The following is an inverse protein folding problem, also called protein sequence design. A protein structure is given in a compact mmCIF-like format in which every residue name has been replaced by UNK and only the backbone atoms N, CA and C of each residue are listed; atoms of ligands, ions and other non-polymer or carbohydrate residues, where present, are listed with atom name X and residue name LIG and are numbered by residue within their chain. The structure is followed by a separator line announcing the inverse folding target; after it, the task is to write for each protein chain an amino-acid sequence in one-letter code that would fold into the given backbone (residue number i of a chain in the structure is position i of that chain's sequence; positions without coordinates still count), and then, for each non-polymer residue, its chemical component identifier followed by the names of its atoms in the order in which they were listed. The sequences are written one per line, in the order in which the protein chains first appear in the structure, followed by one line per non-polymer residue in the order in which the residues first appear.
data_IF_957089765318
#
_entry.id   IF_957089765318
#
_cell.length_a   1.000
_cell.length_b   1.000
_cell.length_c   1.000
_cell.angle_alpha   90.00
_cell.angle_beta   90.00
_cell.angle_gamma   90.00
#
_symmetry.space_group_name_H-M   'P 1'
#
loop_
_entity.id
_entity.type
_entity.pdbx_description
1 polymer ?
#
# COMPACT_ATOMS: atom_id res chain seq x y z
N UNK A 1 13.93 -19.34 35.25
CA UNK A 1 14.35 -18.71 34.06
C UNK A 1 14.16 -19.32 33.07
N UNK A 2 13.42 -18.30 32.10
CA UNK A 2 13.24 -18.52 31.28
C UNK A 2 14.18 -19.37 30.21
N UNK A 3 14.31 -20.15 29.21
CA UNK A 3 15.30 -20.76 28.75
C UNK A 3 15.27 -20.27 27.04
N UNK A 4 16.48 -20.01 26.27
CA UNK A 4 16.66 -19.41 25.29
C UNK A 4 15.32 -20.53 23.94
N UNK A 5 14.83 -21.92 24.38
CA UNK A 5 14.46 -22.76 23.81
C UNK A 5 12.90 -22.46 23.52
N UNK A 6 12.47 -21.64 25.31
CA UNK A 6 10.91 -21.33 25.54
C UNK A 6 10.89 -20.22 24.59
N UNK A 7 11.78 -19.26 24.58
CA UNK A 7 11.94 -18.27 23.90
C UNK A 7 11.26 -18.01 22.35
N UNK A 8 12.14 -18.77 21.79
CA UNK A 8 12.06 -19.32 20.26
C UNK A 8 10.77 -19.84 20.16
N UNK A 9 10.07 -20.86 20.96
CA UNK A 9 8.73 -21.36 20.77
C UNK A 9 7.67 -20.53 20.93
N UNK A 10 7.70 -19.70 22.06
CA UNK A 10 6.77 -18.32 21.91
C UNK A 10 6.76 -17.57 20.67
N UNK A 11 8.15 -16.89 20.44
CA UNK A 11 8.29 -16.36 19.40
C UNK A 11 7.58 -16.83 17.76
N UNK A 12 7.49 -18.49 17.45
CA UNK A 12 7.34 -19.13 16.59
C UNK A 12 5.48 -19.31 16.78
N UNK A 13 5.37 -19.36 18.05
CA UNK A 13 3.40 -19.87 18.26
C UNK A 13 3.11 -18.18 17.65
N UNK A 14 3.50 -17.37 18.06
CA UNK A 14 2.75 -15.56 18.17
C UNK A 14 3.17 -15.43 16.29
N UNK A 15 4.50 -15.71 15.82
CA UNK A 15 4.65 -15.45 14.55
C UNK A 15 3.13 -16.41 13.87
N UNK A 16 2.82 -17.46 14.06
CA UNK A 16 1.81 -18.46 13.24
C UNK A 16 0.52 -17.91 13.17
N UNK A 17 0.02 -17.56 14.62
CA UNK A 17 -1.32 -17.22 15.20
C UNK A 17 -1.18 -15.82 14.64
N UNK A 18 -0.37 -14.83 14.83
CA UNK A 18 -0.48 -13.71 14.23
C UNK A 18 -0.23 -13.18 12.43
N UNK A 19 0.52 -14.08 11.86
CA UNK A 19 0.63 -14.24 10.51
C UNK A 19 -0.69 -14.73 10.10
N UNK A 20 -1.57 -15.86 10.74
CA UNK A 20 -2.62 -15.77 9.85
C UNK A 20 -4.13 -15.03 9.91
N UNK A 21 -3.86 -14.36 11.43
CA UNK A 21 -4.86 -13.58 11.26
C UNK A 21 -4.69 -12.13 10.20
N UNK A 22 -3.47 -11.91 10.32
CA UNK A 22 -3.31 -10.76 9.34
C UNK A 22 -3.62 -11.57 7.56
N UNK A 23 -3.66 -12.63 7.36
CA UNK A 23 -3.53 -12.76 6.25
C UNK A 23 -5.43 -12.97 5.89
N UNK A 24 -5.99 -13.39 6.84
CA UNK A 24 -7.36 -13.65 6.84
C UNK A 24 -8.37 -12.02 7.10
N UNK A 25 -7.56 -11.28 7.51
CA UNK A 25 -8.18 -9.39 7.66
C UNK A 25 -7.64 -9.19 6.53
N UNK A 26 -6.52 -9.79 6.03
CA UNK A 26 -5.85 -8.70 4.91
C UNK A 26 -6.47 -8.34 3.98
N UNK A 27 -7.03 -10.03 3.65
CA UNK A 27 -7.57 -10.49 2.28
C UNK A 27 -9.14 -9.54 2.84
N UNK A 28 -9.62 -9.91 3.41
CA UNK A 28 -11.24 -9.60 3.35
C UNK A 28 -11.19 -8.31 3.37
N UNK A 29 -9.98 -7.51 3.94
CA UNK A 29 -10.39 -5.93 4.12
C UNK A 29 -10.00 -5.31 2.53
N UNK A 30 -9.08 -5.98 2.27
CA UNK A 30 -8.85 -5.91 0.84
C UNK A 30 -9.44 -6.46 -0.66
N UNK A 31 -10.27 -7.15 -0.42
CA UNK A 31 -11.81 -7.63 -1.40
C UNK A 31 -12.51 -6.37 -1.03
N UNK A 32 -13.14 -6.04 0.04
CA UNK A 32 -13.76 -5.08 0.48
C UNK A 32 -13.68 -4.08 -0.09
N UNK A 33 -12.36 -3.19 0.09
CA UNK A 33 -12.18 -1.75 -0.33
C UNK A 33 -12.21 -1.56 -1.79
N UNK A 34 -11.40 -3.09 -2.68
CA UNK A 34 -11.85 -3.22 -4.06
C UNK A 34 -13.60 -3.05 -4.15
N UNK A 35 -14.07 -3.88 -3.68
CA UNK A 35 -15.59 -3.65 -3.95
C UNK A 35 -16.38 -2.14 -3.93
N UNK A 36 -15.88 -1.96 -2.46
CA UNK A 36 -16.29 -0.11 -2.38
C UNK A 36 -15.95 0.87 -3.51
N UNK A 37 -14.84 0.78 -3.60
CA UNK A 37 -13.90 1.87 -4.77
C UNK A 37 -14.19 1.78 -5.85
N UNK A 38 -14.73 0.15 -6.54
CA UNK A 38 -15.42 0.23 -7.63
C UNK A 38 -16.62 0.56 -8.13
N UNK A 39 -17.40 1.00 -7.03
CA UNK A 39 -19.01 1.71 -6.97
C UNK A 39 -18.57 2.39 -8.27
N UNK A 40 -19.37 2.92 -8.87
CA UNK A 40 -20.00 4.34 -9.90
C UNK A 40 -19.50 5.21 -9.07
N UNK A 41 -20.28 5.77 -7.86
CA UNK A 41 -20.21 6.71 -7.78
C UNK A 41 -18.72 7.29 -6.91
N UNK A 42 -18.20 6.32 -6.31
CA UNK A 42 -16.75 6.85 -5.72
C UNK A 42 -15.42 6.48 -6.67
N UNK A 43 -15.78 5.93 -7.74
CA UNK A 43 -14.67 6.42 -9.37
C UNK A 43 -14.28 7.42 -10.38
N UNK A 44 -15.66 8.23 -9.50
CA UNK A 44 -15.43 10.22 -10.33
C UNK A 44 -13.89 10.55 -9.66
N UNK A 45 -13.75 10.21 -8.36
CA UNK A 45 -12.44 10.49 -7.36
C UNK A 45 -11.43 10.19 -7.58
N UNK A 46 -10.62 11.27 -8.38
CA UNK A 46 -8.77 10.84 -8.34
C UNK A 46 -8.23 9.79 -7.02
N UNK A 47 -8.35 10.71 -6.03
CA UNK A 47 -8.18 9.63 -4.51
C UNK A 47 -8.51 8.53 -4.15
N UNK A 48 -9.62 8.11 -5.31
CA UNK A 48 -10.47 6.92 -5.31
C UNK A 48 -9.59 5.78 -6.14
N UNK A 49 -9.31 6.45 -7.26
CA UNK A 49 -8.75 5.34 -7.73
C UNK A 49 -6.91 5.10 -7.40
N UNK A 50 -6.34 5.99 -6.80
CA UNK A 50 -5.37 5.59 -5.88
C UNK A 50 -5.16 4.34 -5.17
N UNK A 51 -6.87 4.19 -4.09
CA UNK A 51 -7.25 3.42 -3.34
C UNK A 51 -7.44 2.39 -3.77
N UNK A 52 -7.45 2.37 -5.00
CA UNK A 52 -7.96 0.89 -5.57
C UNK A 52 -6.52 0.17 -5.82
N UNK A 53 -6.12 0.96 -6.28
CA UNK A 53 -4.99 0.69 -7.03
C UNK A 53 -4.02 -0.14 -5.63
N UNK A 54 -3.83 0.57 -5.07
CA UNK A 54 -3.46 0.15 -3.59
C UNK A 54 -3.99 -0.74 -2.85
N UNK A 55 -5.56 -0.89 -2.90
CA UNK A 55 -5.96 -2.13 -2.33
C UNK A 55 -5.71 -3.62 -3.50
N UNK A 56 -5.42 -3.23 -4.64
CA UNK A 56 -5.16 -4.65 -5.31
C UNK A 56 -3.68 -5.27 -5.10
N UNK A 57 -2.87 -3.99 -5.24
CA UNK A 57 -1.19 -4.40 -4.92
C UNK A 57 -0.96 -4.89 -3.52
N UNK A 58 -1.80 -4.51 -2.41
CA UNK A 58 -1.70 -4.81 -1.22
C UNK A 58 -2.63 -6.22 -0.96
N UNK A 59 -2.93 -7.08 -1.84
CA UNK A 59 -3.41 -7.95 -1.69
C UNK A 59 -2.82 -9.02 -2.40
N UNK A 60 -2.00 -8.66 -3.67
CA UNK A 60 -0.83 -9.47 -4.28
C UNK A 60 0.11 -9.54 -3.01
N UNK A 61 0.40 -8.13 -2.53
CA UNK A 61 1.51 -8.20 -1.14
C UNK A 61 1.01 -9.28 -0.65
N UNK A 62 -0.16 -9.58 0.35
CA UNK A 62 -0.34 -10.46 1.10
C UNK A 62 -0.09 -11.89 0.56
N UNK A 63 -0.73 -11.97 -0.55
CA UNK A 63 -1.20 -13.69 -1.06
C UNK A 63 0.47 -14.02 -1.23
N UNK A 64 1.39 -12.89 -1.98
CA UNK A 64 2.88 -13.61 -2.02
C UNK A 64 3.54 -13.43 -1.02
N UNK A 65 3.47 -12.50 -0.18
CA UNK A 65 4.38 -12.25 1.01
C UNK A 65 4.33 -12.81 2.42
N UNK A 66 3.04 -13.21 2.94
CA UNK A 66 2.24 -13.71 3.85
C UNK A 66 2.60 -14.99 3.89
N UNK A 67 1.89 -15.48 2.85
CA UNK A 67 1.22 -16.97 2.60
C UNK A 67 2.28 -17.82 2.85
N UNK A 68 3.91 -17.63 1.97
CA UNK A 68 4.41 -18.52 2.30
C UNK A 68 5.48 -18.66 4.13
N UNK A 69 4.81 -17.18 4.79
CA UNK A 69 5.55 -17.05 6.05
C UNK A 69 4.64 -18.16 6.97
N UNK A 70 3.22 -18.21 6.49
CA UNK A 70 2.61 -19.39 7.13
C UNK A 70 3.02 -20.07 6.80
N UNK A 71 3.18 -21.07 5.75
CA UNK A 71 3.71 -22.50 5.20
C UNK A 71 5.17 -22.80 5.61
N UNK A 72 6.08 -21.84 5.83
CA UNK A 72 7.08 -22.25 6.43
C UNK A 72 7.49 -22.05 7.65
N UNK A 73 6.38 -21.80 8.75
CA UNK A 73 6.47 -21.58 9.86
C UNK A 73 5.93 -22.37 10.81
N UNK A 74 4.40 -22.58 9.69
CA UNK A 74 3.17 -23.33 10.51
C UNK A 74 3.28 -24.94 9.99
N UNK A 75 3.72 -24.82 8.71
CA UNK A 75 3.85 -26.37 8.30
C UNK A 75 5.33 -27.32 8.08
N UNK A 76 5.71 -26.08 8.38
CA UNK A 76 7.84 -26.55 8.01
C UNK A 76 7.96 -26.79 6.53
N UNK A 77 7.28 -26.23 5.51
CA UNK A 77 7.28 -27.07 4.18
C UNK A 77 7.94 -25.52 3.71
N UNK A 78 9.27 -25.75 3.24
CA UNK A 78 9.93 -25.08 2.69
C UNK A 78 10.15 -24.92 1.41
N UNK A 79 8.93 -24.75 0.47
CA UNK A 79 9.06 -24.05 -0.65
C UNK A 79 9.69 -22.96 -1.66
N UNK A 80 10.49 -22.13 -0.38
CA UNK A 80 11.13 -21.24 -1.13
C UNK A 80 12.78 -21.45 -1.03
N UNK A 81 13.19 -22.78 -0.86
CA UNK A 81 13.83 -23.78 -0.09
C UNK A 81 14.23 -24.72 -1.35
N UNK A 82 13.23 -24.98 -1.57
CA UNK A 82 12.95 -26.05 -2.94
C UNK A 82 12.74 -25.94 -4.31
N UNK A 83 12.07 -24.58 -4.34
CA UNK A 83 12.27 -24.34 -5.16
C UNK A 83 12.49 -22.65 -6.44
N UNK A 84 13.59 -22.72 -7.32
CA UNK A 84 14.60 -21.32 -7.25
C UNK A 84 13.04 -20.25 -7.96
N UNK A 85 12.38 -20.79 -8.93
CA UNK A 85 11.26 -20.41 -9.55
C UNK A 85 10.39 -19.51 -8.24
N UNK A 86 10.41 -20.39 -7.46
CA UNK A 86 9.76 -19.81 -6.28
C UNK A 86 9.81 -18.74 -5.49
N UNK A 87 11.25 -18.74 -4.83
CA UNK A 87 11.93 -18.08 -4.57
C UNK A 87 11.94 -16.75 -5.33
N UNK A 88 12.27 -16.72 -6.80
CA UNK A 88 12.53 -15.30 -7.35
C UNK A 88 10.94 -14.62 -7.60
N UNK A 89 9.61 -15.64 -7.95
CA UNK A 89 8.63 -14.52 -8.16
C UNK A 89 8.31 -14.17 -6.87
N UNK A 90 8.45 -14.85 -5.77
CA UNK A 90 7.92 -14.17 -4.13
C UNK A 90 8.44 -13.25 -4.27
N UNK A 91 9.65 -13.12 -4.39
CA UNK A 91 10.82 -11.73 -3.67
C UNK A 91 10.83 -10.34 -4.73
N UNK A 92 10.20 -11.00 -6.00
CA UNK A 92 9.86 -9.96 -7.03
C UNK A 92 8.38 -9.16 -6.79
N UNK A 93 7.38 -10.13 -6.55
CA UNK A 93 5.97 -9.53 -6.64
C UNK A 93 5.77 -8.94 -5.14
N UNK A 94 6.64 -9.49 -3.93
CA UNK A 94 6.95 -8.78 -2.51
C UNK A 94 7.09 -7.30 -2.52
N UNK A 95 8.27 -7.34 -3.11
CA UNK A 95 9.61 -6.11 -2.79
C UNK A 95 8.37 -5.11 -4.03
N UNK A 96 8.19 -5.31 -5.48
CA UNK A 96 7.45 -4.72 -6.27
C UNK A 96 5.67 -3.74 -5.81
N UNK A 97 4.94 -5.00 -5.18
CA UNK A 97 3.86 -4.63 -4.69
C UNK A 97 4.00 -3.76 -3.56
N UNK A 98 5.02 -3.85 -3.01
CA UNK A 98 5.19 -2.82 -1.37
C UNK A 98 5.65 -1.92 -2.03
N UNK A 99 6.32 -1.07 -2.93
CA UNK A 99 6.78 -0.06 -3.25
C UNK A 99 5.43 0.55 -4.22
N UNK A 100 4.78 -0.13 -4.75
CA UNK A 100 3.32 0.22 -5.08
C UNK A 100 2.31 0.70 -4.75
N UNK A 101 2.21 0.16 -3.78
CA UNK A 101 1.28 0.43 -2.54
C UNK A 101 1.43 1.83 -2.20
N UNK A 102 3.23 2.08 -1.35
CA UNK A 102 2.99 2.76 -0.40
C UNK A 102 3.59 4.36 -1.70
N UNK A 103 4.03 4.19 -2.34
CA UNK A 103 3.81 4.87 -3.31
C UNK A 103 2.57 6.08 -3.84
N UNK A 104 1.52 4.74 -4.23
CA UNK A 104 0.17 4.97 -4.09
C UNK A 104 -0.24 5.99 -2.90
N UNK A 105 -0.16 5.84 -1.64
CA UNK A 105 -0.53 5.91 -1.05
C UNK A 105 0.04 7.42 -0.24
N UNK A 106 1.15 7.40 -0.71
CA UNK A 106 1.88 9.50 -1.24
C UNK A 106 1.36 9.75 -1.95
N UNK A 107 0.93 9.45 -3.09
CA UNK A 107 0.26 9.91 -4.06
C UNK A 107 -1.37 10.21 -3.49
N UNK A 108 -1.81 9.68 -2.67
CA UNK A 108 -3.21 10.08 -2.45
C UNK A 108 -3.13 11.04 -1.78
N UNK A 109 -1.89 11.04 -0.14
CA UNK A 109 -2.41 12.30 0.31
C UNK A 109 -1.50 14.02 -0.33
N UNK A 110 -0.85 13.84 -1.30
CA UNK A 110 -0.58 14.56 -2.39
C UNK A 110 -1.99 15.48 -3.11
N UNK A 111 -2.75 13.93 -3.61
CA UNK A 111 -4.26 14.15 -4.36
C UNK A 111 -5.20 14.94 -3.64
N UNK A 112 -5.16 14.49 -2.44
CA UNK A 112 -5.92 15.11 -1.39
C UNK A 112 -5.78 16.65 -1.12
N UNK A 113 -4.02 16.84 -1.13
CA UNK A 113 -3.35 18.37 -0.35
C UNK A 113 -4.24 19.11 -1.52
N UNK A 114 -4.02 18.79 -3.18
CA UNK A 114 -4.09 19.53 -4.51
C UNK A 114 -5.83 19.67 -4.01
N UNK A 115 -7.04 18.68 -3.66
CA UNK A 115 -8.75 18.95 -3.77
C UNK A 115 -8.75 20.18 -3.09
N UNK A 116 -7.90 20.37 -2.15
CA UNK A 116 -7.80 20.95 -0.90
C UNK A 116 -7.57 22.92 -1.29
N UNK A 117 -6.49 23.15 -2.02
CA UNK A 117 -5.91 23.92 -2.32
C UNK A 117 -6.89 24.95 -2.83
N UNK A 118 -6.94 25.86 -2.84
CA UNK A 118 -7.74 27.28 -3.64
C UNK A 118 -7.50 27.37 -5.17
N UNK A 119 -6.28 27.19 -5.37
CA UNK A 119 -5.70 27.28 -6.80
C UNK A 119 -6.40 26.12 -7.93
N UNK A 120 -6.95 27.23 -9.19
CA UNK A 120 -7.85 26.31 -10.12
C UNK A 120 -6.82 25.45 -11.13
N UNK A 121 -5.52 25.68 -11.13
CA UNK A 121 -4.31 25.34 -11.51
C UNK A 121 -4.21 23.87 -10.72
N UNK A 122 -3.74 23.93 -9.96
CA UNK A 122 -3.51 22.83 -8.82
C UNK A 122 -5.09 21.36 -8.78
N UNK A 123 -6.03 22.37 -8.85
CA UNK A 123 -7.45 21.51 -8.90
C UNK A 123 -7.49 20.58 -9.45
N UNK A 124 -7.02 21.21 -11.25
CA UNK A 124 -6.95 20.51 -12.85
C UNK A 124 -6.26 19.26 -12.49
N UNK A 125 -5.28 19.02 -11.85
CA UNK A 125 -3.77 18.03 -11.82
C UNK A 125 -4.82 17.00 -10.88
N UNK A 126 -6.03 16.83 -10.16
CA UNK A 126 -6.96 16.44 -9.22
C UNK A 126 -8.23 15.77 -10.60
N UNK A 127 -7.53 15.56 -12.07
CA UNK A 127 -8.19 14.71 -12.35
C UNK A 127 -8.53 13.08 -12.40
N UNK A 128 -9.08 12.10 -12.51
CA UNK A 128 -8.93 11.04 -12.64
C UNK A 128 -8.20 10.36 -14.30
N UNK A 129 -8.72 11.03 -14.92
CA UNK A 129 -8.03 9.94 -16.37
C UNK A 129 -6.18 10.81 -15.53
N UNK A 130 -5.64 12.02 -14.99
CA UNK A 130 -4.69 12.23 -15.05
C UNK A 130 -3.90 11.40 -13.86
N UNK A 131 -4.86 11.11 -12.84
CA UNK A 131 -4.43 9.65 -11.68
C UNK A 131 -4.20 8.34 -12.34
N UNK A 132 -4.72 7.98 -13.07
CA UNK A 132 -4.61 6.61 -14.00
C UNK A 132 -3.69 6.72 -14.46
N UNK A 133 -2.73 8.13 -15.35
CA UNK A 133 -1.73 7.91 -16.29
C UNK A 133 -0.75 7.48 -15.32
N UNK A 134 -0.57 8.35 -14.08
CA UNK A 134 0.32 8.22 -12.96
C UNK A 134 0.55 6.66 -12.47
N UNK A 135 -1.04 6.53 -12.16
CA UNK A 135 -0.79 4.96 -11.79
C UNK A 135 0.08 3.92 -12.51
N UNK A 136 -0.88 4.16 -13.69
CA UNK A 136 0.46 3.09 -15.09
C UNK A 136 1.92 3.25 -14.62
N UNK A 137 2.22 4.55 -15.14
CA UNK A 137 3.42 4.95 -14.97
C UNK A 137 4.03 4.53 -14.12
N UNK A 138 3.65 5.08 -12.48
CA UNK A 138 4.39 4.27 -11.33
C UNK A 138 4.12 2.71 -11.42
N UNK A 139 3.44 1.81 -11.59
CA UNK A 139 3.76 0.35 -11.74
C UNK A 139 4.95 0.38 -12.67
N UNK A 140 4.48 0.64 -13.79
CA UNK A 140 5.83 0.16 -15.01
C UNK A 140 6.79 0.65 -14.08
N UNK A 141 7.37 2.11 -13.71
CA UNK A 141 8.60 2.00 -13.04
C UNK A 141 8.66 1.14 -11.85
N UNK A 142 8.08 0.66 -11.04
CA UNK A 142 8.12 -0.38 -9.94
C UNK A 142 8.34 -1.36 -10.77
N UNK A 143 7.84 -2.23 -11.69
CA UNK A 143 7.87 -3.17 -12.38
C UNK A 143 9.13 -3.38 -13.00
N UNK A 144 9.83 -2.23 -13.31
CA UNK A 144 11.07 -2.08 -14.60
C UNK A 144 12.54 -2.22 -13.23
N UNK A 145 11.89 -1.52 -12.22
CA UNK A 145 13.38 -1.41 -11.38
C UNK A 145 14.12 -1.93 -10.27
N UNK A 146 12.56 -3.37 -10.19
CA UNK A 146 12.70 -4.62 -9.29
C UNK A 146 13.13 -5.74 -10.47
N UNK A 147 12.79 -5.74 -11.18
CA UNK A 147 13.55 -6.78 -12.31
C UNK A 147 14.53 -7.52 -12.01
N UNK A 148 15.61 -6.40 -11.74
CA UNK A 148 17.19 -7.52 -11.31
C UNK A 148 17.27 -8.67 -10.04
N UNK A 149 15.49 -8.25 -8.99
CA UNK A 149 15.21 -8.91 -8.20
C UNK A 149 15.02 -11.06 -8.73
N UNK A 150 14.17 -10.60 -10.02
CA UNK A 150 13.95 -12.07 -10.46
C UNK A 150 15.49 -12.75 -10.94
N UNK A 151 16.54 -12.19 -11.45
CA UNK A 151 17.99 -12.28 -11.47
C UNK A 151 18.90 -12.83 -10.38
N UNK A 152 18.75 -12.00 -9.57
CA UNK A 152 19.50 -12.52 -8.11
C UNK A 152 19.35 -12.91 -7.19
N UNK A 153 17.49 -13.44 -7.20
CA UNK A 153 17.04 -14.06 -6.37
C UNK A 153 17.53 -15.73 -6.10
N UNK A 154 17.69 -16.02 -5.30
CA UNK A 154 18.07 -17.53 -5.62
C UNK A 154 17.91 -17.87 -4.12
N UNK A 155 17.39 -19.66 -3.64
CA UNK A 155 17.98 -20.84 -2.16
C UNK A 155 19.69 -20.24 -2.13
N UNK A 156 19.85 -20.15 -1.34
CA UNK A 156 21.25 -20.03 -0.27
C UNK A 156 21.73 -20.83 0.78
N UNK A 157 22.39 -21.91 0.96
CA UNK A 157 22.33 -22.98 1.92
C UNK A 157 23.19 -21.55 2.84
N UNK A 158 22.22 -21.63 4.52
CA UNK A 158 22.76 -21.15 5.58
C UNK A 158 23.06 -21.92 6.53
N UNK A 159 22.36 -22.84 6.81
CA UNK A 159 23.22 -23.98 7.52
C UNK A 159 23.22 -25.57 7.10
N UNK A 160 24.01 -26.64 7.30
CA UNK A 160 24.01 -27.40 6.95
C UNK A 160 22.89 -28.17 6.43
N UNK A 161 21.70 -28.38 6.92
CA UNK A 161 20.63 -28.41 6.57
C UNK A 161 19.51 -27.67 6.42
N UNK A 162 19.57 -26.15 5.88
CA UNK A 162 18.68 -25.21 5.64
C UNK A 162 18.97 -24.24 4.47
N UNK A 163 18.43 -23.70 3.70
CA UNK A 163 18.81 -23.38 2.28
C UNK A 163 17.57 -22.01 2.83
N UNK A 164 17.50 -21.07 2.63
CA UNK A 164 17.11 -19.80 2.59
C UNK A 164 16.85 -19.28 1.54
N UNK A 165 16.11 -18.14 0.92
CA UNK A 165 16.19 -17.85 -0.44
C UNK A 165 16.85 -16.07 0.19
N UNK A 166 17.30 -15.60 -0.54
CA UNK A 166 18.10 -14.71 -0.46
C UNK A 166 18.88 -14.05 -1.89
N UNK A 167 19.45 -13.21 -1.83
CA UNK A 167 19.92 -12.22 -2.84
C UNK A 167 21.25 -12.79 -3.06
N UNK A 168 22.11 -13.51 -4.06
CA UNK A 168 23.21 -13.99 -4.81
C UNK A 168 24.31 -12.82 -4.78
N UNK A 169 24.16 -11.55 -5.24
CA UNK A 169 24.87 -10.32 -5.73
C UNK A 169 24.93 -9.48 -3.91
N UNK A 170 26.00 -9.83 -3.71
CA UNK A 170 26.70 -8.41 -2.71
C UNK A 170 26.03 -7.02 -2.85
N UNK A 171 26.49 -6.79 -4.06
CA UNK A 171 26.06 -5.25 -4.57
C UNK A 171 24.53 -5.20 -4.36
N UNK A 172 23.45 -6.70 -4.71
CA UNK A 172 22.40 -6.31 -4.88
C UNK A 172 21.61 -6.20 -3.46
N UNK A 173 22.10 -6.74 -2.72
CA UNK A 173 21.30 -7.22 -1.34
C UNK A 173 22.14 -5.61 -0.65
N UNK A 174 23.37 -4.75 -0.79
CA UNK A 174 23.20 -3.40 -0.26
C UNK A 174 22.09 -2.58 -0.62
N UNK A 175 22.03 -3.18 -2.15
CA UNK A 175 20.89 -1.86 -2.72
C UNK A 175 19.70 -2.13 -1.80
N UNK A 176 18.70 -2.92 -2.19
CA UNK A 176 17.76 -3.45 -1.13
C UNK A 176 17.57 -3.16 0.27
N UNK A 177 18.95 -3.52 0.31
CA UNK A 177 18.81 -3.54 2.34
C UNK A 177 18.99 -1.89 3.13
N UNK A 178 19.83 -1.07 2.36
CA UNK A 178 19.91 0.22 2.11
C UNK A 178 19.17 1.92 1.72
N UNK A 179 18.90 0.92 0.35
CA UNK A 179 18.17 1.82 -0.14
C UNK A 179 16.52 1.95 -0.22
N UNK A 180 16.01 0.49 -0.99
CA UNK A 180 15.31 0.34 -0.89
C UNK A 180 14.35 0.35 0.56
N UNK A 181 15.07 -0.61 1.43
CA UNK A 181 14.31 -0.85 3.40
C UNK A 181 14.34 0.58 3.59
N UNK A 182 15.62 1.11 3.79
CA UNK A 182 16.00 2.72 4.75
C UNK A 182 15.03 3.43 4.01
N UNK A 183 15.72 3.66 2.68
CA UNK A 183 14.55 5.08 2.29
C UNK A 183 13.67 5.18 1.58
N UNK A 184 13.52 3.94 0.64
CA UNK A 184 11.59 3.69 -0.07
C UNK A 184 10.95 3.31 0.78
N UNK A 185 10.87 2.54 2.20
CA UNK A 185 9.55 1.93 2.72
C UNK A 185 10.08 3.11 4.04
N UNK A 186 10.91 3.10 4.63
CA UNK A 186 11.32 3.57 6.00
C UNK A 186 11.42 5.20 6.11
N UNK A 187 12.12 6.01 5.38
CA UNK A 187 11.97 7.66 5.66
C UNK A 187 11.07 8.23 4.89
N UNK A 188 11.14 8.00 3.41
CA UNK A 188 10.80 8.25 2.09
C UNK A 188 8.89 8.65 2.27
N UNK A 189 8.39 7.02 2.53
CA UNK A 189 7.16 7.73 2.79
C UNK A 189 6.19 8.39 3.89
N UNK A 190 7.15 7.84 4.77
CA UNK A 190 6.44 8.49 6.26
C UNK A 190 6.75 10.36 6.08
N UNK A 191 7.69 10.97 5.87
CA UNK A 191 7.88 11.71 5.70
C UNK A 191 6.76 12.96 4.68
N UNK A 192 6.52 12.21 3.37
CA UNK A 192 5.93 12.88 2.51
C UNK A 192 4.68 12.45 3.09
N UNK A 193 4.00 11.15 3.50
CA UNK A 193 2.25 11.66 4.70
C UNK A 193 2.17 12.31 5.42
N UNK A 194 2.95 12.67 6.25
CA UNK A 194 2.87 13.63 7.55
C UNK A 194 3.15 15.10 6.93
N UNK A 195 3.79 15.34 6.18
CA UNK A 195 3.70 16.59 5.34
C UNK A 195 2.53 17.30 4.80
N UNK A 196 2.05 16.08 4.03
CA UNK A 196 1.16 16.61 3.08
C UNK A 196 -0.09 16.36 3.73
N UNK A 197 -0.24 15.11 4.80
CA UNK A 197 -1.27 15.40 5.72
C UNK A 197 -1.01 16.36 6.49
N UNK A 198 -0.47 16.90 7.01
CA UNK A 198 -0.50 18.16 8.06
C UNK A 198 -0.74 19.47 7.15
N UNK A 199 -0.30 19.28 5.87
CA UNK A 199 -0.85 20.56 4.72
C UNK A 199 -2.37 20.67 4.77
N UNK A 200 -2.50 19.44 4.70
CA UNK A 200 -4.33 19.11 3.99
C UNK A 200 -4.49 19.52 5.13
N UNK A 201 -4.93 19.12 6.76
CA UNK A 201 -4.94 19.64 8.08
C UNK A 201 -5.52 21.10 8.03
N UNK A 202 -4.25 21.76 7.96
CA UNK A 202 -4.22 23.22 7.77
C UNK A 202 -4.79 23.61 6.80
N UNK A 203 -5.27 23.39 5.57
CA UNK A 203 -5.55 23.85 4.55
C UNK A 203 -7.36 23.69 4.83
N UNK A 204 -7.89 22.47 5.30
CA UNK A 204 -9.16 22.32 5.78
C UNK A 204 -9.87 23.12 7.12
N UNK A 205 -8.58 23.13 7.86
CA UNK A 205 -8.84 24.09 9.24
C UNK A 205 -9.14 25.57 8.29
N UNK A 206 -8.48 26.20 7.95
CA UNK A 206 -8.43 27.28 6.96
C UNK A 206 -9.57 27.52 6.56
N UNK A 207 -10.27 26.46 5.41
CA UNK A 207 -11.42 26.59 4.56
C UNK A 207 -12.69 26.67 5.39
N UNK A 208 -12.97 26.00 6.82
CA UNK A 208 -14.10 25.64 7.76
C UNK A 208 -13.80 27.00 8.57
N UNK A 209 -12.96 27.30 8.93
CA UNK A 209 -13.30 28.80 9.75
C UNK A 209 -13.04 30.46 8.99
N UNK A 210 -13.14 29.84 7.83
CA UNK A 210 -14.13 30.93 6.64
C UNK A 210 -15.36 30.73 6.49
N UNK A 211 -15.87 29.65 6.74
CA UNK A 211 -17.34 29.76 6.24
C UNK A 211 -18.53 29.28 7.19
N UNK A 212 -17.15 29.36 8.84
CA UNK A 212 -18.09 30.02 10.15
C UNK A 212 -18.22 31.30 10.27
N UNK A 213 -17.86 32.24 9.28
CA UNK A 213 -17.76 33.67 9.71
C UNK A 213 -18.62 34.03 8.73
N UNK A 214 -19.56 32.93 8.73
CA UNK A 214 -20.92 33.54 7.47
C UNK A 214 -22.04 32.27 7.26
N UNK A 215 -22.29 32.36 8.48
CA UNK A 215 -23.04 30.70 8.99
C UNK A 215 -24.80 31.49 9.55
N UNK A 216 -25.36 32.21 8.49
CA UNK A 216 -26.81 31.94 8.25
C UNK A 216 -27.13 31.64 7.02
N UNK A 217 -26.25 31.60 6.16
CA UNK A 217 -26.69 31.15 4.74
C UNK A 217 -26.26 29.34 4.34
N UNK A 218 -25.29 29.22 4.62
CA UNK A 218 -24.33 27.92 4.18
C UNK A 218 -25.22 26.55 4.45
N UNK A 219 -25.90 26.44 5.94
CA UNK A 219 -26.85 25.62 5.99
C UNK A 219 -28.22 25.01 4.84
N UNK A 220 -28.47 26.38 4.07
CA UNK A 220 -29.48 26.44 2.81
C UNK A 220 -28.55 25.15 1.52
N UNK A 221 -26.91 25.47 1.27
CA UNK A 221 -26.76 25.53 0.18
C UNK A 221 -26.21 23.35 0.85
N UNK A 222 -25.67 22.83 1.95
CA UNK A 222 -25.43 21.82 2.01
C UNK A 222 -26.56 20.89 2.17
N UNK A 223 -28.15 21.36 2.15
CA UNK A 223 -29.41 20.28 2.32
C UNK A 223 -29.82 20.78 0.74
N UNK A 224 -29.09 21.94 0.51
CA UNK A 224 -29.54 21.54 -1.23
C UNK A 224 -28.93 20.62 -1.89
N UNK A 225 -27.64 20.32 -1.74
CA UNK A 225 -26.84 19.48 -2.36
C UNK A 225 -27.28 17.88 -2.11
N UNK A 226 -27.69 17.51 -0.54
CA UNK A 226 -28.43 15.87 -0.05
C UNK A 226 -29.77 16.74 -0.57
N UNK A 227 -30.43 17.41 -1.24
CA UNK A 227 -32.22 17.20 -1.83
C UNK A 227 -31.91 16.91 -3.37
N UNK A 228 -30.87 17.47 -3.85
CA UNK A 228 -30.25 16.98 -5.29
C UNK A 228 -30.38 15.84 -5.24
N UNK A 229 -29.60 14.86 -4.46
CA UNK A 229 -29.10 13.41 -4.59
C UNK A 229 -30.63 12.39 -4.34
N UNK A 230 -31.63 13.27 -3.56
CA UNK A 230 -32.49 12.54 -3.20
C UNK A 230 -34.11 12.57 -4.32
N UNK A 231 -33.96 13.42 -5.25
CA UNK A 231 -34.70 13.77 -6.56
C UNK A 231 -34.22 13.24 -7.65
N UNK A 232 -33.36 12.27 -7.71
CA UNK A 232 -33.15 11.88 -9.15
C UNK A 232 -32.90 10.27 -8.90
N UNK A 233 -33.80 9.35 -7.92
CA UNK A 233 -34.15 8.23 -7.64
C UNK A 233 -35.56 8.34 -7.95
N UNK A 234 -36.59 9.09 -8.59
CA UNK A 234 -38.10 8.80 -9.10
C UNK A 234 -38.42 9.69 -10.31
N UNK A 235 -37.74 9.15 -11.29
CA UNK A 235 -38.43 9.53 -12.50
C UNK A 235 -37.23 7.75 -13.64
#
# INVERSE_FOLDING_TARGET
MVTAETLNYISQQLNIYWSLCMLIFGIIGACWNILIFRHYSLRSSSYCTYMLFVSIASLIHILFSLSDRVIDKGFKIHWTANSIGWCKIRYYFANCTSLITLSFLVLSAIDRLLSTCRQIKWRRLNSVYTARQICLFFIIFWMLITIPTLMYAKPIQFTSNRRLCSYSSKIWLKIMTYFFNLCCYGIFPWIFMSLFGYLTLKNIRKIRNRRIGTLPSVVFDFISQCSFIYNFEIR
#
